data_IF_334477463766
#
_entry.id   IF_334477463766
#
_cell.length_a   1.000
_cell.length_b   1.000
_cell.length_c   1.000
_cell.angle_alpha   90.00
_cell.angle_beta   90.00
_cell.angle_gamma   90.00
#
_symmetry.space_group_name_H-M   'P 1'
#
loop_
_entity.id
_entity.type
_entity.pdbx_description
1 polymer ?
#
# COMPACT_ATOMS: atom_id res chain seq x y z
N UNK A 1 68.88 54.78 30.60
CA UNK A 1 68.02 53.29 30.62
C UNK A 1 67.23 52.89 29.66
N UNK A 2 67.50 51.28 29.16
CA UNK A 2 67.22 50.96 28.22
C UNK A 2 65.86 50.97 27.89
N UNK A 3 64.91 51.05 27.67
CA UNK A 3 63.53 50.41 27.27
C UNK A 3 63.07 49.13 26.61
N UNK A 4 62.89 47.97 26.89
CA UNK A 4 62.41 46.62 26.56
C UNK A 4 61.28 47.27 25.84
N UNK A 5 61.07 47.06 24.40
CA UNK A 5 59.31 47.03 24.07
C UNK A 5 59.41 45.55 23.93
N UNK A 6 58.66 44.83 25.02
CA UNK A 6 57.96 43.62 24.08
C UNK A 6 56.84 43.57 23.57
N UNK A 7 56.73 43.21 22.22
CA UNK A 7 55.57 42.42 20.99
C UNK A 7 55.39 41.11 21.46
N UNK A 8 54.14 41.54 22.41
CA UNK A 8 53.12 40.29 22.76
C UNK A 8 52.58 40.09 20.70
N UNK A 9 53.09 39.04 20.07
CA UNK A 9 52.79 38.30 19.44
C UNK A 9 51.30 37.56 19.35
N UNK A 10 49.81 37.96 19.15
CA UNK A 10 48.61 37.36 19.29
C UNK A 10 48.36 36.76 17.95
N UNK A 11 48.93 35.22 18.47
CA UNK A 11 48.59 34.56 17.29
C UNK A 11 47.37 33.77 17.22
N UNK A 12 46.25 34.76 16.60
CA UNK A 12 45.17 33.91 16.40
C UNK A 12 44.36 32.77 15.50
N UNK A 13 44.46 31.84 16.22
CA UNK A 13 44.68 30.13 15.66
C UNK A 13 42.89 30.56 15.17
N UNK A 14 42.29 30.51 13.95
CA UNK A 14 40.92 30.26 13.16
C UNK A 14 40.92 29.00 13.52
N UNK A 15 40.34 28.32 14.30
CA UNK A 15 39.39 26.87 14.38
C UNK A 15 38.77 27.68 13.37
N UNK A 16 38.77 27.21 12.16
CA UNK A 16 37.91 26.81 10.76
C UNK A 16 36.72 26.26 11.69
N UNK A 17 35.59 26.40 11.90
CA UNK A 17 34.45 25.64 12.12
C UNK A 17 33.86 25.27 10.95
N UNK A 18 34.30 24.17 10.58
CA UNK A 18 33.32 23.95 8.69
C UNK A 18 32.22 23.01 9.66
N UNK A 19 31.11 24.00 9.25
CA UNK A 19 29.73 23.59 9.43
C UNK A 19 29.86 22.68 8.53
N UNK A 20 29.87 21.65 8.02
CA UNK A 20 29.20 21.20 7.26
C UNK A 20 27.58 21.30 7.67
N UNK A 21 27.09 22.42 6.83
CA UNK A 21 25.79 22.11 7.05
C UNK A 21 25.31 21.62 5.78
N UNK A 22 24.89 20.59 5.35
CA UNK A 22 24.25 20.21 4.78
C UNK A 22 23.03 21.00 3.98
N UNK A 23 23.80 21.06 2.82
CA UNK A 23 23.31 22.62 2.19
C UNK A 23 21.24 22.32 2.19
N UNK A 24 21.07 21.15 1.99
CA UNK A 24 19.74 20.65 1.90
C UNK A 24 19.32 19.60 3.07
N UNK A 25 19.72 20.08 4.05
CA UNK A 25 18.96 18.92 5.16
C UNK A 25 17.75 19.74 5.78
N UNK A 26 17.63 21.11 5.89
CA UNK A 26 16.03 21.82 6.20
C UNK A 26 14.77 21.21 5.35
N UNK A 27 15.57 21.48 3.45
CA UNK A 27 14.65 20.88 2.80
C UNK A 27 13.83 19.80 3.07
N UNK A 28 15.18 18.53 3.22
CA UNK A 28 14.71 17.19 3.10
C UNK A 28 13.96 16.97 4.28
N UNK A 29 14.00 17.68 5.46
CA UNK A 29 13.26 17.57 6.72
C UNK A 29 11.49 18.18 6.39
N UNK A 30 11.68 18.77 5.27
CA UNK A 30 10.26 19.42 5.01
C UNK A 30 9.62 18.30 3.87
N UNK A 31 10.61 17.72 3.33
CA UNK A 31 10.40 16.76 2.03
C UNK A 31 10.05 15.62 3.33
N UNK A 32 10.77 15.28 3.97
CA UNK A 32 10.42 13.80 4.95
C UNK A 32 9.04 13.82 5.37
N UNK A 33 8.55 15.79 6.05
CA UNK A 33 7.43 15.58 7.01
C UNK A 33 6.38 15.42 5.76
N UNK A 34 6.32 15.55 4.61
CA UNK A 34 5.36 15.51 3.85
C UNK A 34 5.14 14.15 3.43
N UNK A 35 6.45 13.45 3.20
CA UNK A 35 5.96 12.04 3.00
C UNK A 35 5.25 11.15 4.15
N UNK A 36 5.68 11.28 5.21
CA UNK A 36 4.97 10.72 6.46
C UNK A 36 3.53 11.74 6.87
N UNK A 37 2.77 12.66 6.37
CA UNK A 37 1.80 13.44 6.57
C UNK A 37 0.72 13.03 5.22
N UNK A 38 0.92 12.65 4.53
CA UNK A 38 0.32 12.72 2.71
C UNK A 38 -0.75 11.27 3.19
N UNK A 39 -1.97 11.68 2.67
CA UNK A 39 -3.13 10.63 2.49
C UNK A 39 -2.57 9.50 1.75
N UNK A 40 -1.71 9.93 0.73
CA UNK A 40 -1.69 8.76 0.00
C UNK A 40 -0.17 8.05 0.08
N UNK A 41 0.30 8.40 0.67
CA UNK A 41 1.81 7.58 0.77
C UNK A 41 2.01 6.76 2.19
N UNK A 42 1.31 6.15 3.37
CA UNK A 42 1.17 6.01 4.24
C UNK A 42 0.66 4.33 3.99
N UNK A 43 1.53 3.35 4.77
CA UNK A 43 1.75 1.83 4.72
C UNK A 43 0.80 1.45 6.00
N UNK A 44 0.43 2.05 6.59
CA UNK A 44 -0.24 1.39 7.84
C UNK A 44 -1.82 0.59 7.49
N UNK A 45 -2.46 1.05 6.64
CA UNK A 45 -3.82 0.52 5.80
C UNK A 45 -3.10 -1.07 5.18
N UNK A 46 -1.51 -1.39 5.12
CA UNK A 46 -1.36 -2.90 4.83
C UNK A 46 -1.42 -3.37 6.51
N UNK A 47 -1.16 -3.16 7.56
CA UNK A 47 -1.63 -4.59 8.34
C UNK A 47 -2.80 -5.01 8.58
N UNK A 48 -3.03 -5.70 8.77
CA UNK A 48 -4.17 -6.82 9.31
C UNK A 48 -3.87 -6.57 10.60
N UNK A 49 -3.27 -6.64 11.48
CA UNK A 49 -3.20 -6.97 12.69
C UNK A 49 -3.36 -8.63 12.84
N UNK A 50 -2.81 -9.19 12.13
CA UNK A 50 -2.56 -10.84 11.88
C UNK A 50 -4.15 -11.75 11.41
N UNK A 51 -4.32 -13.03 12.13
CA UNK A 51 -5.06 -13.38 11.24
C UNK A 51 -6.55 -13.44 12.66
N UNK A 52 -6.90 -12.38 13.45
CA UNK A 52 -8.07 -11.80 13.85
C UNK A 52 -9.09 -11.16 13.10
N UNK A 53 -10.53 -11.41 14.14
CA UNK A 53 -11.64 -11.11 13.17
C UNK A 53 -11.87 -10.04 13.43
N UNK A 54 -11.08 -8.69 13.23
CA UNK A 54 -12.07 -6.98 13.12
C UNK A 54 -13.12 -7.39 12.85
N UNK A 55 -13.85 -7.33 13.96
CA UNK A 55 -15.48 -7.69 14.12
C UNK A 55 -16.58 -6.72 13.28
N UNK A 56 -16.41 -6.20 12.27
CA UNK A 56 -17.65 -5.98 11.28
C UNK A 56 -17.52 -6.48 10.12
N UNK A 57 -18.69 -7.06 10.03
CA UNK A 57 -18.94 -7.35 8.54
C UNK A 57 -20.10 -6.73 7.88
N UNK A 58 -20.68 -5.51 8.64
CA UNK A 58 -21.24 -4.25 7.79
C UNK A 58 -20.43 -3.16 7.99
N UNK A 59 -19.91 -2.46 6.80
CA UNK A 59 -19.61 -1.14 6.50
C UNK A 59 -20.76 -0.06 7.08
N UNK A 60 -20.46 0.58 8.06
CA UNK A 60 -21.26 1.76 8.43
C UNK A 60 -21.02 3.10 7.57
N UNK A 61 -19.25 2.92 6.55
CA UNK A 61 -19.12 3.81 6.27
C UNK A 61 -18.17 5.51 6.29
N UNK A 62 -18.32 6.21 6.06
CA UNK A 62 -17.31 7.44 6.64
C UNK A 62 -18.24 8.62 6.87
N UNK A 63 -19.65 8.25 6.83
CA UNK A 63 -20.78 9.83 6.94
C UNK A 63 -21.26 9.57 8.19
N UNK A 64 -21.24 8.41 9.37
CA UNK A 64 -21.53 8.39 10.31
C UNK A 64 -21.01 9.06 11.78
N UNK A 65 -21.56 10.14 12.50
CA UNK A 65 -20.31 10.77 13.29
C UNK A 65 -20.46 9.33 14.80
N UNK A 66 -18.34 9.53 14.61
CA UNK A 66 -17.83 8.75 15.89
C UNK A 66 -17.60 7.17 15.47
N UNK A 67 -18.10 6.60 14.51
CA UNK A 67 -18.33 5.34 14.50
C UNK A 67 -18.09 4.59 12.72
N UNK A 68 -17.12 5.53 12.06
CA UNK A 68 -16.64 5.39 10.69
C UNK A 68 -16.56 4.18 10.89
N UNK A 69 -16.37 3.00 9.74
CA UNK A 69 -15.70 1.82 9.93
C UNK A 69 -16.26 1.72 8.96
N UNK A 70 -15.42 0.97 7.23
CA UNK A 70 -15.33 0.57 6.38
C UNK A 70 -15.40 -0.95 6.22
N UNK A 71 -15.23 -1.31 7.70
CA UNK A 71 -15.43 -2.73 7.62
C UNK A 71 -14.35 -3.83 7.58
N UNK A 72 -13.89 -4.15 8.63
CA UNK A 72 -12.89 -5.31 8.67
C UNK A 72 -13.85 -6.82 8.30
N UNK A 73 -13.20 -6.87 7.37
CA UNK A 73 -13.73 -8.64 7.53
C UNK A 73 -12.52 -9.78 6.38
N UNK A 74 -12.21 -10.36 7.44
CA UNK A 74 -11.28 -11.56 7.12
C UNK A 74 -12.05 -12.93 6.49
N UNK A 75 -11.70 -13.03 5.03
CA UNK A 75 -12.47 -14.23 4.90
C UNK A 75 -12.20 -15.41 4.90
N UNK A 76 -13.05 -16.23 5.11
CA UNK A 76 -12.97 -17.82 5.36
C UNK A 76 -12.52 -18.33 3.92
N UNK A 77 -11.62 -19.14 4.05
CA UNK A 77 -10.90 -20.03 2.68
C UNK A 77 -10.84 -21.45 3.12
N UNK A 78 -11.93 -21.73 2.51
CA UNK A 78 -12.21 -23.46 2.39
C UNK A 78 -11.79 -23.88 1.42
N UNK A 79 -10.47 -24.37 1.92
CA UNK A 79 -9.66 -25.45 0.76
C UNK A 79 -10.29 -27.10 0.51
N UNK A 80 -10.90 -27.13 1.55
CA UNK A 80 -11.93 -28.38 1.76
C UNK A 80 -13.12 -28.38 2.95
N UNK A 81 -13.95 -29.73 2.54
CA UNK A 81 -14.80 -29.57 3.28
C UNK A 81 -14.88 -29.70 5.11
N UNK A 82 -13.52 -29.54 5.46
CA UNK A 82 -13.42 -29.62 7.09
C UNK A 82 -12.97 -28.61 7.30
N UNK A 83 -12.50 -27.95 6.78
CA UNK A 83 -11.44 -26.78 7.62
C UNK A 83 -11.72 -24.76 7.03
N UNK A 84 -11.23 -24.36 7.86
CA UNK A 84 -11.38 -22.61 7.30
C UNK A 84 -10.35 -22.29 8.00
N UNK A 85 -9.61 -21.27 6.68
CA UNK A 85 -8.63 -20.59 6.81
C UNK A 85 -8.83 -19.57 7.05
N UNK A 86 -8.21 -18.36 8.05
CA UNK A 86 -7.84 -17.11 8.65
C UNK A 86 -6.17 -16.96 8.04
N UNK A 87 -5.93 -15.58 8.11
CA UNK A 87 -5.02 -14.97 7.61
C UNK A 87 -5.13 -13.38 7.36
N UNK A 88 -3.67 -13.70 7.92
CA UNK A 88 -3.30 -11.61 7.48
C UNK A 88 -2.13 -11.14 7.88
N UNK A 89 -1.44 -10.51 7.98
CA UNK A 89 -0.41 -10.23 8.06
C UNK A 89 -0.53 -8.88 9.07
N UNK A 90 0.71 -9.08 10.48
CA UNK A 90 0.91 -8.82 11.47
C UNK A 90 2.53 -7.38 11.40
N UNK A 91 2.05 -6.13 10.86
CA UNK A 91 3.37 -4.95 11.01
C UNK A 91 4.11 -5.10 11.96
N UNK A 92 5.24 -5.69 12.60
CA UNK A 92 5.79 -5.66 13.89
C UNK A 92 6.86 -4.03 13.47
N UNK A 93 7.34 -4.14 12.48
CA UNK A 93 8.08 -2.48 12.55
C UNK A 93 8.07 -2.13 10.72
N UNK A 94 8.88 -1.07 10.66
CA UNK A 94 8.76 -0.19 9.11
C UNK A 94 9.98 0.90 9.56
N UNK A 95 11.03 0.37 8.68
CA UNK A 95 12.20 1.15 8.38
C UNK A 95 12.28 1.67 7.20
N UNK A 96 12.45 3.51 6.70
CA UNK A 96 12.52 4.16 5.83
C UNK A 96 13.85 4.37 5.62
N UNK A 97 14.52 4.36 4.48
CA UNK A 97 15.81 5.19 3.96
C UNK A 97 15.09 5.63 2.35
N UNK A 98 15.56 7.25 2.40
CA UNK A 98 15.06 7.96 1.41
C UNK A 98 16.41 8.27 0.70
N UNK A 99 16.32 8.39 -0.56
CA UNK A 99 17.70 9.31 -1.64
C UNK A 99 16.76 10.14 -1.94
N UNK A 100 17.08 11.49 -1.73
CA UNK A 100 17.13 12.75 -2.44
C UNK A 100 17.77 12.96 -3.69
N UNK A 101 17.26 13.25 -4.44
CA UNK A 101 17.60 14.40 -5.77
C UNK A 101 17.04 15.93 -6.02
N UNK A 102 17.58 16.61 -6.12
CA UNK A 102 17.54 18.14 -5.66
C UNK A 102 17.95 18.77 -7.29
N UNK A 103 16.90 19.47 -7.82
CA UNK A 103 16.70 20.35 -8.43
C UNK A 103 16.83 21.86 -8.02
N UNK A 104 16.82 22.74 -9.41
CA UNK A 104 15.93 24.02 -8.90
C UNK A 104 14.60 24.09 -8.40
N UNK A 105 14.09 23.90 -9.27
CA UNK A 105 12.20 23.88 -8.74
C UNK A 105 11.57 22.88 -8.30
N UNK A 106 12.44 21.91 -8.15
CA UNK A 106 11.76 20.18 -7.69
C UNK A 106 12.94 19.23 -7.50
N UNK A 107 12.19 18.19 -6.18
CA UNK A 107 12.89 17.36 -5.38
C UNK A 107 12.75 15.99 -5.81
N UNK A 108 13.18 15.04 -6.22
CA UNK A 108 12.87 13.71 -6.30
C UNK A 108 13.38 12.88 -4.73
N UNK A 109 12.28 12.18 -4.52
CA UNK A 109 12.72 11.32 -3.27
C UNK A 109 12.36 9.71 -3.83
N UNK A 110 13.72 9.08 -4.15
CA UNK A 110 13.20 7.27 -3.73
C UNK A 110 13.38 6.60 -2.44
N UNK A 111 12.43 6.02 -1.89
CA UNK A 111 11.73 5.76 -0.98
C UNK A 111 11.83 4.54 -0.90
N UNK A 112 12.67 3.78 -0.13
CA UNK A 112 12.87 2.34 0.58
C UNK A 112 11.81 2.10 1.42
N UNK A 113 10.52 1.68 2.13
CA UNK A 113 10.39 0.91 3.21
C UNK A 113 10.60 -0.35 3.64
N UNK A 114 11.48 -0.99 4.28
CA UNK A 114 11.53 -2.32 4.54
C UNK A 114 10.53 -2.65 5.64
N UNK A 115 9.59 -3.52 5.75
CA UNK A 115 8.79 -3.75 6.44
C UNK A 115 8.69 -5.17 7.01
N UNK A 116 9.01 -5.11 8.24
CA UNK A 116 9.32 -6.40 8.99
C UNK A 116 7.40 -7.14 9.31
N UNK A 117 7.14 -7.97 9.13
CA UNK A 117 6.16 -8.47 9.82
C UNK A 117 5.73 -10.21 9.60
N UNK A 118 4.86 -10.64 10.77
CA UNK A 118 4.57 -12.07 10.57
C UNK A 118 3.47 -12.14 9.85
N UNK A 119 3.29 -13.42 9.16
CA UNK A 119 2.62 -13.85 8.32
C UNK A 119 1.64 -14.85 9.16
N UNK A 120 0.25 -14.12 9.95
CA UNK A 120 -0.45 -14.85 10.63
C UNK A 120 -1.17 -15.68 9.95
N UNK A 121 -1.21 -17.05 10.16
CA UNK A 121 -2.11 -17.87 9.87
C UNK A 121 -3.16 -18.90 10.84
N UNK A 122 -4.78 -18.52 10.93
CA UNK A 122 -5.49 -19.95 12.00
C UNK A 122 -6.19 -20.28 11.06
N UNK A 123 -5.99 -21.78 11.82
CA UNK A 123 -7.09 -23.19 10.83
C UNK A 123 -7.85 -23.34 11.85
N UNK A 124 -9.34 -23.30 11.39
CA UNK A 124 -9.86 -23.21 12.70
C UNK A 124 -10.82 -25.14 11.75
N UNK A 125 -11.14 -25.91 12.69
CA UNK A 125 -11.37 -27.14 12.19
C UNK A 125 -13.13 -27.32 12.09
N UNK A 126 -13.98 -28.21 11.42
CA UNK A 126 -15.45 -28.61 11.67
C UNK A 126 -16.13 -28.58 12.84
N UNK A 127 -15.35 -28.62 14.02
CA UNK A 127 -15.59 -28.77 15.58
C UNK A 127 -14.98 -27.59 16.14
N UNK A 128 -14.73 -26.53 15.50
CA UNK A 128 -14.50 -25.24 15.90
C UNK A 128 -12.95 -24.95 16.46
N UNK A 129 -12.07 -26.20 16.95
CA UNK A 129 -10.68 -25.81 17.44
C UNK A 129 -10.47 -25.10 16.28
N UNK A 130 -8.92 -24.26 17.14
CA UNK A 130 -8.24 -23.40 16.52
C UNK A 130 -7.00 -23.78 16.15
N UNK A 131 -6.37 -23.42 15.60
CA UNK A 131 -4.54 -23.85 15.48
C UNK A 131 -3.87 -22.77 14.37
N UNK A 132 -3.11 -21.71 15.10
CA UNK A 132 -2.49 -20.98 14.59
C UNK A 132 -0.92 -20.53 14.45
N UNK A 133 -0.34 -20.62 13.36
CA UNK A 133 1.23 -20.54 13.14
C UNK A 133 1.96 -19.25 12.33
N UNK A 134 2.66 -18.97 12.57
CA UNK A 134 3.05 -17.33 12.21
C UNK A 134 4.68 -17.77 11.14
N UNK A 135 4.14 -17.13 10.30
CA UNK A 135 5.89 -16.98 9.33
C UNK A 135 6.09 -15.64 10.09
N UNK A 136 7.73 -15.40 9.70
CA UNK A 136 7.96 -13.67 9.58
C UNK A 136 8.77 -14.12 8.39
N UNK A 137 8.31 -12.57 7.73
CA UNK A 137 9.04 -11.96 6.13
C UNK A 137 9.68 -10.74 6.75
N UNK A 138 10.08 -10.35 5.53
CA UNK A 138 10.29 -9.03 5.62
C UNK A 138 10.11 -9.17 4.15
N UNK A 139 9.72 -7.63 3.33
CA UNK A 139 9.42 -7.48 2.59
C UNK A 139 9.94 -5.45 1.86
N UNK A 140 10.78 -5.60 1.18
CA UNK A 140 11.27 -3.81 0.79
C UNK A 140 10.15 -3.56 -0.31
N UNK A 141 9.54 -2.29 0.34
CA UNK A 141 8.44 -1.34 -0.43
C UNK A 141 8.62 -0.27 -0.98
N UNK A 142 8.90 -0.05 -2.19
CA UNK A 142 9.16 1.07 -2.80
C UNK A 142 8.46 1.77 -4.06
N UNK A 143 8.54 2.96 -3.72
CA UNK A 143 7.82 3.87 -4.50
C UNK A 143 9.09 5.28 -4.89
N UNK A 144 8.77 5.86 -6.17
CA UNK A 144 9.30 7.64 -6.09
C UNK A 144 8.56 8.58 -5.59
N UNK A 145 9.19 9.51 -5.38
CA UNK A 145 7.80 10.65 -5.22
C UNK A 145 8.61 12.23 -5.51
N UNK A 146 7.68 13.00 -6.16
CA UNK A 146 8.19 14.19 -6.52
C UNK A 146 7.76 15.39 -5.85
N UNK A 147 8.85 16.33 -5.63
CA UNK A 147 8.16 17.32 -4.88
C UNK A 147 8.40 18.90 -5.89
N UNK A 148 7.23 19.59 -5.99
CA UNK A 148 7.57 21.18 -6.59
C UNK A 148 7.06 22.31 -5.49
N UNK A 149 7.52 23.24 -5.53
CA UNK A 149 7.33 24.57 -5.15
C UNK A 149 6.25 25.22 -5.70
N UNK A 150 5.16 25.76 -4.83
CA UNK A 150 4.01 26.29 -4.83
C UNK A 150 3.63 27.24 -3.87
N UNK A 151 3.62 28.49 -4.20
CA UNK A 151 3.74 29.73 -3.40
C UNK A 151 4.73 29.61 -2.39
N UNK A 152 5.52 29.10 -2.10
CA UNK A 152 6.28 28.83 -1.44
C UNK A 152 6.62 28.26 -0.18
N UNK A 153 5.85 26.93 -0.52
CA UNK A 153 5.55 25.91 -0.06
C UNK A 153 5.77 24.55 -1.04
N UNK A 154 6.33 23.60 -0.28
CA UNK A 154 7.20 22.26 -1.16
C UNK A 154 5.64 21.20 -1.34
N UNK A 155 5.19 20.89 -1.72
CA UNK A 155 4.12 19.43 -2.54
C UNK A 155 4.43 18.41 -2.76
N UNK A 156 3.76 17.71 -2.84
CA UNK A 156 4.06 16.58 -3.43
C UNK A 156 3.38 16.76 -5.16
N UNK A 157 3.65 16.56 -6.23
CA UNK A 157 3.58 16.88 -7.46
C UNK A 157 3.10 15.47 -7.92
N UNK A 158 3.74 14.32 -7.86
CA UNK A 158 3.87 13.38 -8.87
C UNK A 158 4.30 12.18 -8.06
N UNK A 159 3.58 10.76 -7.89
CA UNK A 159 4.49 9.20 -7.51
C UNK A 159 4.21 8.77 -8.46
N UNK A 160 5.24 7.28 -7.75
CA UNK A 160 5.04 5.99 -8.61
C UNK A 160 3.85 5.31 -8.00
N UNK A 161 4.12 3.80 -8.81
CA UNK A 161 3.08 2.77 -7.83
C UNK A 161 4.09 2.40 -6.04
N UNK A 162 3.56 1.90 -5.47
CA UNK A 162 4.19 1.91 -4.26
C UNK A 162 4.12 0.22 -4.52
N UNK A 163 5.48 -0.54 -4.67
CA UNK A 163 5.67 -2.33 -4.62
C UNK A 163 6.43 -2.39 -3.91
N UNK A 164 5.91 -3.88 -3.11
CA UNK A 164 5.82 -4.73 -2.31
C UNK A 164 6.18 -5.67 -2.26
N UNK A 165 7.29 -6.86 -1.99
CA UNK A 165 7.16 -7.74 -2.51
C UNK A 165 8.66 -8.32 -1.67
N UNK A 166 7.93 -9.72 -1.10
CA UNK A 166 8.44 -11.44 -0.59
C UNK A 166 8.39 -12.32 -0.86
N UNK A 167 9.69 -13.31 -1.24
CA UNK A 167 10.02 -14.07 -1.76
C UNK A 167 9.84 -13.91 -3.93
N UNK A 168 9.66 -14.77 -4.28
CA UNK A 168 9.59 -15.18 -6.21
C UNK A 168 8.45 -15.39 -6.60
N UNK A 169 7.86 -16.03 -5.91
CA UNK A 169 6.61 -16.72 -6.46
C UNK A 169 5.75 -16.38 -7.75
N UNK A 170 5.00 -14.96 -6.45
CA UNK A 170 3.62 -14.01 -7.08
C UNK A 170 4.17 -12.61 -7.67
N UNK A 171 3.94 -12.21 -8.25
CA UNK A 171 3.94 -10.82 -8.75
C UNK A 171 2.56 -10.12 -9.44
N UNK A 172 2.62 -9.00 -9.10
CA UNK A 172 1.39 -8.33 -9.93
C UNK A 172 1.90 -7.33 -11.53
N UNK A 173 1.13 -8.12 -12.25
CA UNK A 173 1.51 -7.81 -13.68
C UNK A 173 0.53 -6.63 -14.45
N UNK A 174 -0.63 -6.46 -13.61
CA UNK A 174 -1.81 -4.93 -14.09
C UNK A 174 -2.95 -4.57 -12.90
N UNK A 175 -2.86 -3.69 -13.01
CA UNK A 175 -3.93 -3.03 -12.48
C UNK A 175 -5.02 -2.41 -13.26
N UNK A 176 -6.42 -2.63 -13.25
CA UNK A 176 -7.39 -1.80 -13.92
C UNK A 176 -8.43 -1.17 -13.14
N UNK A 177 -9.00 -0.27 -12.99
CA UNK A 177 -10.26 0.04 -13.00
C UNK A 177 -11.10 0.31 -13.46
N UNK A 178 -12.49 0.50 -13.62
CA UNK A 178 -13.64 1.02 -14.66
C UNK A 178 -14.96 1.41 -13.70
N UNK A 179 -15.50 2.18 -14.34
CA UNK A 179 -16.66 2.86 -13.64
C UNK A 179 -18.05 2.34 -14.99
N UNK A 180 -19.34 2.65 -14.08
CA UNK A 180 -20.01 2.37 -15.33
C UNK A 180 -20.34 3.70 -15.91
N UNK A 181 -20.32 3.54 -17.35
CA UNK A 181 -21.21 4.39 -18.11
C UNK A 181 -22.97 4.23 -18.57
N UNK A 182 -23.27 5.38 -18.70
CA UNK A 182 -24.80 5.86 -18.75
C UNK A 182 -25.73 4.10 -19.40
N UNK A 183 -24.99 3.73 -20.19
CA UNK A 183 -25.68 2.46 -21.18
C UNK A 183 -25.58 1.04 -19.75
N UNK A 184 -24.79 1.58 -18.31
CA UNK A 184 -24.48 0.36 -17.48
C UNK A 184 -23.66 -0.36 -18.17
N UNK A 185 -22.18 -0.21 -19.29
CA UNK A 185 -20.97 -0.96 -19.22
C UNK A 185 -20.52 -0.70 -18.25
N UNK A 186 -18.80 -1.26 -18.16
CA UNK A 186 -17.90 -0.93 -17.23
C UNK A 186 -16.53 -0.28 -18.65
N UNK A 187 -16.65 0.88 -18.28
CA UNK A 187 -15.74 1.55 -19.02
C UNK A 187 -14.26 1.81 -18.20
N UNK A 188 -12.79 1.51 -19.25
CA UNK A 188 -11.88 1.75 -17.79
C UNK A 188 -11.38 3.06 -17.82
N UNK A 189 -11.07 3.78 -16.62
CA UNK A 189 -10.61 4.72 -16.45
C UNK A 189 -9.15 4.93 -16.15
N UNK A 190 -8.84 3.89 -15.57
CA UNK A 190 -7.71 3.94 -15.32
C UNK A 190 -6.66 2.61 -15.40
N UNK A 191 -4.93 2.42 -16.19
CA UNK A 191 -4.81 0.88 -16.17
C UNK A 191 -3.47 1.47 -15.76
N UNK A 192 -2.69 0.69 -15.13
CA UNK A 192 -1.12 0.65 -14.76
C UNK A 192 -0.62 -1.06 -15.23
N UNK A 193 -0.16 -1.10 -16.28
CA UNK A 193 0.77 -2.51 -16.61
C UNK A 193 2.19 -1.97 -16.97
N UNK A 194 3.45 -2.95 -16.70
CA UNK A 194 4.50 -2.71 -16.85
C UNK A 194 5.57 -2.09 -15.76
N UNK A 195 5.83 -1.42 -16.41
CA UNK A 195 7.23 -0.72 -15.52
C UNK A 195 6.66 0.64 -14.16
N UNK A 196 6.18 0.00 -13.43
CA UNK A 196 5.35 0.91 -12.82
C UNK A 196 5.97 1.40 -11.68
N UNK A 197 7.23 1.72 -11.43
CA UNK A 197 7.99 2.31 -10.40
C UNK A 197 8.64 3.09 -11.37
N UNK A 198 8.96 3.22 -12.56
CA UNK A 198 9.20 4.38 -12.85
C UNK A 198 7.94 5.23 -13.90
N UNK A 199 6.90 4.67 -14.06
CA UNK A 199 5.48 5.21 -14.60
C UNK A 199 5.16 6.49 -13.54
N UNK A 200 5.35 7.63 -13.46
CA UNK A 200 5.22 9.21 -13.03
C UNK A 200 3.59 9.18 -12.86
N UNK A 201 2.65 9.02 -12.10
CA UNK A 201 1.09 9.73 -12.06
C UNK A 201 0.78 11.23 -11.09
N UNK A 202 0.72 11.81 -11.86
CA UNK A 202 0.57 13.37 -11.01
C UNK A 202 -0.60 12.89 -10.48
N UNK A 203 -0.30 13.71 -8.93
CA UNK A 203 -1.29 13.68 -7.92
C UNK A 203 -2.61 13.74 -8.10
N UNK A 204 -2.90 14.62 -8.96
CA UNK A 204 -4.55 15.67 -9.57
C UNK A 204 -5.01 14.36 -10.63
N UNK A 205 -4.17 13.30 -11.10
CA UNK A 205 -4.90 12.72 -11.95
C UNK A 205 -4.58 11.29 -11.71
N UNK A 206 -4.40 10.75 -10.36
CA UNK A 206 -5.42 9.51 -9.75
C UNK A 206 -6.38 9.40 -9.13
N UNK A 207 -6.87 8.20 -10.46
CA UNK A 207 -8.66 7.47 -10.54
C UNK A 207 -9.34 8.16 -9.22
N UNK A 208 -9.84 8.89 -9.29
CA UNK A 208 -11.31 9.68 -9.08
C UNK A 208 -12.68 9.39 -9.16
N UNK A 209 -13.11 8.56 -7.90
CA UNK A 209 -14.72 8.08 -8.06
C UNK A 209 -15.66 8.88 -7.43
N UNK A 210 -16.89 8.88 -7.77
CA UNK A 210 -18.03 9.89 -7.27
C UNK A 210 -18.88 8.17 -6.26
N UNK A 211 -18.69 9.21 -5.07
CA UNK A 211 -19.52 8.26 -3.58
C UNK A 211 -20.41 7.66 -4.50
N UNK A 212 -20.67 6.31 -3.82
CA UNK A 212 -22.08 6.07 -3.72
C UNK A 212 -21.97 4.96 -5.14
N UNK A 213 -21.18 5.38 -6.34
CA UNK A 213 -21.33 4.74 -7.36
C UNK A 213 -20.25 3.38 -7.43
N UNK A 214 -20.77 2.11 -8.31
CA UNK A 214 -19.96 0.79 -8.26
C UNK A 214 -18.91 1.28 -8.73
N UNK A 215 -17.59 0.51 -8.47
CA UNK A 215 -16.70 0.67 -9.12
C UNK A 215 -15.70 -1.06 -9.52
N UNK A 216 -15.30 -1.29 -10.70
CA UNK A 216 -14.64 -2.81 -11.08
C UNK A 216 -12.94 -2.35 -10.64
N UNK A 217 -12.81 -3.32 -10.18
CA UNK A 217 -10.84 -3.58 -10.21
C UNK A 217 -10.96 -4.72 -10.43
N UNK A 218 -9.82 -4.76 -11.77
CA UNK A 218 -9.01 -5.62 -11.85
C UNK A 218 -7.66 -5.85 -11.82
N UNK A 219 -7.37 -7.29 -10.97
CA UNK A 219 -5.63 -7.60 -10.83
C UNK A 219 -5.23 -8.58 -11.83
N UNK A 220 -4.00 -8.22 -12.70
CA UNK A 220 -3.80 -9.46 -13.53
C UNK A 220 -2.51 -10.00 -12.28
N UNK A 221 -1.94 -11.20 -12.01
CA UNK A 221 -0.74 -11.38 -11.42
C UNK A 221 -0.48 -12.59 -12.22
N UNK A 222 0.80 -12.82 -11.59
CA UNK A 222 1.95 -14.17 -12.24
C UNK A 222 2.15 -14.92 -11.30
N UNK A 223 1.72 -16.29 -11.07
CA UNK A 223 2.33 -17.16 -10.54
C UNK A 223 3.19 -17.98 -10.81
N UNK A 224 4.65 -18.27 -10.23
CA UNK A 224 5.61 -19.32 -11.40
C UNK A 224 5.65 -20.39 -10.77
N UNK A 225 4.89 -20.97 -9.69
CA UNK A 225 4.64 -22.39 -9.25
C UNK A 225 4.14 -23.47 -10.60
N UNK A 226 4.42 -24.43 -10.50
CA UNK A 226 3.59 -25.31 -11.14
C UNK A 226 1.97 -25.02 -11.02
N UNK A 227 1.12 -25.07 -12.23
CA UNK A 227 -0.60 -24.79 -11.92
C UNK A 227 -0.85 -26.48 -11.26
N UNK A 228 0.12 -27.39 -11.14
CA UNK A 228 -0.11 -28.85 -11.05
C UNK A 228 0.20 -29.28 -9.35
N UNK A 229 1.26 -28.26 -8.64
CA UNK A 229 1.39 -28.61 -7.40
C UNK A 229 0.90 -28.14 -6.16
N UNK A 230 -0.45 -27.32 -6.56
CA UNK A 230 -1.43 -26.58 -5.63
C UNK A 230 -3.16 -26.81 -6.23
N UNK A 231 -3.98 -28.35 -6.49
CA UNK A 231 -5.18 -28.08 -7.22
C UNK A 231 -6.32 -27.19 -6.57
N UNK A 232 -5.77 -26.02 -6.11
CA UNK A 232 -7.25 -25.50 -5.63
C UNK A 232 -7.15 -24.05 -6.30
N UNK A 233 -8.04 -23.75 -6.82
CA UNK A 233 -8.19 -22.62 -7.95
C UNK A 233 -6.87 -22.29 -8.91
N UNK A 234 -6.57 -21.11 -9.09
CA UNK A 234 -5.07 -20.72 -9.78
C UNK A 234 -4.04 -20.85 -9.19
N UNK A 235 -3.87 -21.04 -7.76
CA UNK A 235 -3.04 -21.50 -6.80
C UNK A 235 -2.59 -20.25 -6.07
N UNK A 236 -3.26 -18.84 -6.47
CA UNK A 236 -3.13 -17.81 -5.40
C UNK A 236 -4.36 -16.57 -5.35
N UNK A 237 -4.03 -15.85 -4.24
CA UNK A 237 -5.58 -15.54 -3.63
C UNK A 237 -4.69 -13.79 -3.84
N UNK A 238 -6.11 -12.69 -4.45
CA UNK A 238 -5.06 -11.55 -4.80
C UNK A 238 -6.42 -10.56 -3.63
N UNK A 239 -6.33 -9.94 -2.82
CA UNK A 239 -6.64 -9.13 -1.41
C UNK A 239 -7.01 -7.73 -1.70
N UNK A 240 -7.97 -6.75 -1.66
CA UNK A 240 -8.05 -5.43 -1.75
C UNK A 240 -8.24 -4.94 -0.53
N UNK A 241 -7.57 -4.25 -0.01
CA UNK A 241 -7.60 -3.54 1.21
C UNK A 241 -7.55 -2.45 0.34
N UNK A 242 -8.59 -2.13 0.59
CA UNK A 242 -9.48 0.19 0.43
C UNK A 242 -9.49 0.63 1.46
N UNK A 243 -8.98 1.79 2.31
CA UNK A 243 -9.36 2.99 3.37
C UNK A 243 -8.17 3.58 3.27
N UNK A 244 -8.54 4.94 4.69
CA UNK A 244 -7.62 5.46 4.92
C UNK A 244 -6.66 5.14 5.79
N UNK A 245 -6.54 4.80 6.75
CA UNK A 245 -5.91 3.99 7.65
C UNK A 245 -6.02 2.65 8.23
N UNK A 246 -5.35 2.16 8.90
CA UNK A 246 -5.21 0.54 9.51
C UNK A 246 -6.85 0.56 10.54
N UNK A 247 -7.25 1.71 10.66
CA UNK A 247 -9.03 1.31 11.50
C UNK A 247 -9.59 1.55 11.24
N UNK A 248 -9.48 2.38 9.41
CA UNK A 248 -10.49 3.05 8.22
C UNK A 248 -10.04 2.24 7.16
N UNK A 249 -10.23 0.92 7.10
CA UNK A 249 -9.79 0.34 5.68
C UNK A 249 -10.76 -0.89 5.74
N UNK A 250 -11.24 -1.33 5.06
CA UNK A 250 -11.80 -2.84 4.58
C UNK A 250 -10.51 -3.51 3.91
N UNK A 251 -10.66 -5.17 3.92
CA UNK A 251 -10.12 -5.39 2.96
C UNK A 251 -10.75 -7.13 2.82
N UNK A 252 -10.68 -7.11 1.54
CA UNK A 252 -11.51 -8.23 0.75
C UNK A 252 -11.09 -8.72 -0.36
N UNK A 253 -11.82 -9.91 -0.36
CA UNK A 253 -10.79 -11.16 -1.23
C UNK A 253 -11.23 -10.48 -3.25
N UNK A 254 -10.40 -10.78 -4.18
CA UNK A 254 -11.02 -10.90 -5.36
C UNK A 254 -11.30 -12.28 -5.88
N UNK A 255 -12.18 -12.13 -7.15
CA UNK A 255 -12.72 -13.43 -7.61
C UNK A 255 -11.93 -13.63 -8.92
N UNK A 256 -11.86 -14.29 -9.26
CA UNK A 256 -11.16 -15.70 -10.40
C UNK A 256 -11.85 -16.64 -10.57
N UNK A 257 -13.48 -16.58 -10.34
CA UNK A 257 -14.17 -17.73 -10.60
C UNK A 257 -14.56 -17.71 -11.83
N UNK A 258 -14.87 -16.96 -12.52
CA UNK A 258 -15.74 -17.39 -13.64
C UNK A 258 -17.14 -16.79 -13.64
N UNK A 259 -17.11 -15.99 -12.61
CA UNK A 259 -18.75 -15.87 -11.91
C UNK A 259 -18.78 -13.97 -11.65
N UNK A 260 -19.65 -13.76 -11.25
CA UNK A 260 -20.00 -12.26 -11.13
C UNK A 260 -19.65 -11.72 -12.47
N UNK A 261 -19.10 -10.17 -12.06
CA UNK A 261 -18.51 -9.52 -13.22
C UNK A 261 -16.70 -9.63 -13.78
N UNK A 262 -16.73 -11.22 -12.41
CA UNK A 262 -15.26 -12.34 -13.14
C UNK A 262 -15.70 -13.29 -15.08
N UNK A 263 -14.57 -12.98 -15.79
CA UNK A 263 -15.07 -13.05 -17.02
C UNK A 263 -15.00 -14.88 -17.39
N UNK A 264 -13.68 -15.17 -16.96
CA UNK A 264 -13.00 -16.59 -17.21
C UNK A 264 -12.12 -17.02 -16.13
N UNK A 265 -12.91 -18.22 -15.41
CA UNK A 265 -12.13 -18.57 -14.24
C UNK A 265 -10.87 -19.51 -14.57
N UNK A 266 -9.94 -18.70 -13.58
CA UNK A 266 -8.46 -19.44 -13.34
C UNK A 266 -7.53 -18.91 -14.46
N UNK A 267 -7.87 -17.64 -14.35
CA UNK A 267 -6.91 -16.72 -15.71
C UNK A 267 -6.15 -15.81 -15.14
N UNK A 268 -5.87 -15.65 -13.73
CA UNK A 268 -4.90 -15.31 -13.61
C UNK A 268 -5.70 -13.48 -13.12
N UNK A 269 -6.79 -13.48 -13.54
CA UNK A 269 -6.95 -11.99 -13.77
C UNK A 269 -8.18 -11.81 -12.38
N UNK A 270 -8.00 -11.32 -11.04
CA UNK A 270 -9.18 -11.34 -10.53
C UNK A 270 -9.63 -9.96 -10.30
N UNK A 271 -11.05 -10.37 -10.32
CA UNK A 271 -12.17 -9.05 -10.51
C UNK A 271 -12.93 -9.08 -9.09
N UNK A 272 -13.13 -6.96 -8.64
CA UNK A 272 -13.47 -7.01 -7.15
C UNK A 272 -14.85 -6.28 -8.00
N UNK A 273 -16.34 -6.25 -7.63
CA UNK A 273 -17.03 -4.60 -7.85
C UNK A 273 -17.23 -4.12 -6.14
N UNK A 274 -16.78 -3.12 -6.09
CA UNK A 274 -17.53 -2.41 -4.43
C UNK A 274 -18.06 -1.24 -4.90
N UNK A 275 -19.18 -0.63 -3.60
CA UNK A 275 -19.97 0.48 -3.86
C UNK A 275 -18.86 1.37 -3.40
N UNK A 276 -18.46 2.83 -3.55
CA UNK A 276 -17.49 3.46 -3.13
C UNK A 276 -17.98 4.42 -2.21
N UNK A 277 -17.60 4.35 -0.59
CA UNK A 277 -18.15 5.02 0.36
C UNK A 277 -17.72 6.47 0.13
N UNK A 278 -18.68 7.15 0.65
CA UNK A 278 -18.67 8.73 1.17
C UNK A 278 -17.44 8.92 1.56
N UNK A 279 -16.50 10.34 0.72
CA UNK A 279 -15.45 10.92 1.70
C UNK A 279 -15.24 11.06 3.39
N UNK A 280 -16.78 10.83 3.91
CA UNK A 280 -16.78 11.44 5.22
C UNK A 280 -17.42 12.38 5.46
N UNK A 281 -18.10 13.02 6.71
CA UNK A 281 -18.79 13.98 6.90
C UNK A 281 -18.25 14.93 6.93
N UNK A 282 -18.69 15.81 6.16
CA UNK A 282 -17.90 17.42 6.19
C UNK A 282 -16.93 17.52 5.03
N UNK A 283 -16.63 16.44 4.20
CA UNK A 283 -15.60 16.53 3.93
C UNK A 283 -16.48 16.42 2.09
N UNK A 284 -15.99 16.92 0.76
CA UNK A 284 -16.55 17.16 -0.47
C UNK A 284 -15.65 16.33 -1.05
N UNK A 285 -14.05 15.93 -1.14
CA UNK A 285 -13.61 14.55 -1.48
C UNK A 285 -12.32 14.49 -0.25
N UNK A 286 -11.62 13.39 -0.71
CA UNK A 286 -10.54 12.39 0.23
C UNK A 286 -9.79 12.09 -0.84
N UNK A 287 -8.60 11.82 -0.23
CA UNK A 287 -7.89 10.63 -0.37
C UNK A 287 -7.97 9.31 0.18
N UNK A 288 -8.03 8.09 -0.39
CA UNK A 288 -7.90 6.81 0.10
C UNK A 288 -6.79 6.41 -0.53
N UNK A 289 -6.55 5.41 0.34
CA UNK A 289 -5.28 4.05 0.28
C UNK A 289 -5.90 2.92 -0.74
N UNK A 290 -5.34 2.40 -2.00
CA UNK A 290 -5.99 1.14 -2.31
C UNK A 290 -4.31 0.00 -2.18
N UNK A 291 -4.18 -1.13 -1.36
CA UNK A 291 -3.08 -1.72 -1.55
C UNK A 291 -3.61 -3.08 -2.19
N UNK A 292 -3.44 -3.73 -3.31
CA UNK A 292 -3.57 -5.12 -4.13
C UNK A 292 -2.11 -6.22 -3.55
N UNK A 293 -2.45 -7.13 -2.51
CA UNK A 293 -2.04 -7.87 -2.07
C UNK A 293 -2.12 -9.28 -2.70
N UNK A 294 -1.59 -10.18 -3.82
CA UNK A 294 -1.26 -11.32 -3.94
C UNK A 294 -0.26 -12.29 -3.03
N UNK A 295 -0.80 -13.50 -2.67
CA UNK A 295 -0.43 -14.58 -1.42
C UNK A 295 -0.58 -15.58 -2.62
N UNK A 296 0.71 -16.15 -2.58
CA UNK A 296 0.63 -17.75 -3.16
C UNK A 296 0.12 -18.03 -1.96
N UNK A 297 -1.28 -19.45 -2.06
CA UNK A 297 -1.77 -20.62 -1.44
C UNK A 297 -0.63 -21.71 -0.52
N UNK A 298 0.54 -21.51 -0.89
CA UNK A 298 1.41 -22.60 -0.64
C UNK A 298 1.96 -21.68 1.07
N UNK A 299 1.91 -20.10 0.54
CA UNK A 299 2.56 -19.66 1.74
C UNK A 299 1.41 -20.04 2.78
N UNK A 300 0.07 -20.08 2.73
CA UNK A 300 -1.35 -20.34 3.45
C UNK A 300 -1.12 -22.13 4.27
N UNK A 301 -1.06 -22.72 3.06
CA UNK A 301 -1.73 -24.17 3.73
C UNK A 301 -0.24 -25.15 4.17
N UNK A 302 0.99 -24.41 4.06
CA UNK A 302 2.35 -25.19 3.94
C UNK A 302 2.80 -24.50 5.01
N UNK A 303 2.75 -24.77 6.22
CA UNK A 303 3.39 -24.63 7.38
C UNK A 303 4.83 -24.52 7.30
N UNK A 304 5.73 -25.07 6.55
CA UNK A 304 7.01 -25.01 6.16
C UNK A 304 7.66 -24.21 4.81
N UNK A 305 6.53 -23.61 4.38
CA UNK A 305 6.67 -22.73 2.91
C UNK A 305 7.28 -21.19 3.22
N UNK A 306 8.36 -20.42 2.79
CA UNK A 306 8.40 -19.24 2.98
C UNK A 306 6.81 -18.78 2.44
N UNK A 307 7.38 -17.18 2.91
CA UNK A 307 6.12 -16.20 2.78
C UNK A 307 6.37 -15.44 1.00
N UNK A 308 5.49 -15.59 0.58
CA UNK A 308 5.58 -15.37 -0.78
C UNK A 308 3.85 -14.32 -1.36
N UNK A 309 4.56 -13.20 -1.35
CA UNK A 309 3.63 -12.18 -1.51
C UNK A 309 3.87 -11.04 -2.56
N UNK A 310 2.86 -10.77 -3.21
CA UNK A 310 3.42 -9.20 -3.37
C UNK A 310 2.21 -7.97 -3.42
N UNK A 311 2.59 -6.49 -3.55
CA UNK A 311 1.91 -5.91 -3.11
C UNK A 311 1.59 -4.33 -3.78
N UNK A 312 0.53 -3.98 -4.63
CA UNK A 312 0.93 -2.61 -5.17
C UNK A 312 0.01 -1.56 -4.15
N UNK A 313 0.54 -0.66 -4.37
CA UNK A 313 -0.27 0.54 -3.44
C UNK A 313 -0.49 1.24 -4.93
N UNK A 314 -1.57 2.09 -4.56
CA UNK A 314 -1.98 3.04 -5.77
C UNK A 314 -2.86 3.90 -4.67
N UNK A 315 -3.49 4.94 -4.41
CA UNK A 315 -4.10 5.56 -3.85
C UNK A 315 -5.38 6.54 -4.97
N UNK A 316 -6.23 6.75 -4.70
CA UNK A 316 -7.44 6.89 -5.59
C UNK A 316 -8.27 8.06 -4.56
N UNK A 317 -9.16 9.11 -5.44
CA UNK A 317 -9.46 9.96 -4.69
C UNK A 317 -11.12 9.78 -4.61
N UNK A 318 -11.66 9.88 -3.87
CA UNK A 318 -13.63 9.69 -3.25
C UNK A 318 -13.85 11.54 -3.49
N UNK A 319 -14.98 11.58 -4.27
CA UNK A 319 -15.43 12.95 -4.47
C UNK A 319 -17.08 12.68 -3.97
N UNK A 320 -17.90 13.57 -4.07
CA UNK A 320 -19.58 13.89 -3.83
C UNK A 320 -20.16 14.20 -4.83
N UNK A 321 -21.17 13.61 -5.43
CA UNK A 321 -22.24 14.12 -6.68
C UNK A 321 -22.42 15.22 -7.00
#
# INVERSE_FOLDING_TARGET
MKYFTIILAVTFVFLGCDINNDEYSSRESELNALIETDEALGLDGLDDQGADYGYVGYSVGLEEYGIGYLGKTMDDFHPDSGYTYHFGRKINQITKTVTYTHEEDYSIADIIRTVSADFIITIIDSLGNETTFEKPYTSDFQRSVKFVIENNNWKVDEFTFGVGKAGSKVDIAKLEYFTMDSDSNWVSQFVMEGDVLNTWIPRDDIATFTARTPVKVEVTVTNSDDPNSYPFKSGEGVMFHRGRHRNLKARRPMNDEGTFEDAVANDNVFTQVWFVNGPGMGHQQRVFRGFFSVVDFATIFNSDETVNVAVWAMPYKVERP
#
